data_IF_683036868056
#
_entry.id   IF_683036868056
#
_cell.length_a   1.000
_cell.length_b   1.000
_cell.length_c   1.000
_cell.angle_alpha   90.00
_cell.angle_beta   90.00
_cell.angle_gamma   90.00
#
_symmetry.space_group_name_H-M   'P 1'
#
loop_
_entity.id
_entity.type
_entity.pdbx_description
1 polymer ?
#
# COMPACT_ATOMS: atom_id res chain seq x y z
N UNK A 1 19.77 -2.20 -9.77
CA UNK A 1 18.21 -2.50 -9.11
C UNK A 1 17.65 -0.85 -9.43
N UNK A 2 15.97 -1.06 -9.01
CA UNK A 2 15.87 0.29 -8.96
C UNK A 2 14.59 -0.49 -7.81
N UNK A 3 14.71 0.88 -6.85
CA UNK A 3 14.05 1.00 -5.78
C UNK A 3 13.20 2.16 -5.60
N UNK A 4 11.82 2.21 -5.77
CA UNK A 4 10.88 2.72 -5.48
C UNK A 4 10.27 3.00 -4.43
N UNK A 5 9.88 4.25 -3.52
CA UNK A 5 9.19 4.27 -2.48
C UNK A 5 7.92 5.16 -2.45
N UNK A 6 7.60 4.83 -1.08
CA UNK A 6 6.42 6.11 -0.91
C UNK A 6 6.43 6.17 0.59
N UNK A 7 6.36 6.97 1.63
CA UNK A 7 6.06 6.92 2.97
C UNK A 7 4.85 6.82 3.79
N UNK A 8 3.86 6.12 3.96
CA UNK A 8 2.37 5.95 4.37
C UNK A 8 2.63 6.35 5.87
N UNK A 9 1.21 7.25 6.28
CA UNK A 9 0.79 7.48 7.79
C UNK A 9 0.31 5.63 8.45
N UNK A 10 1.07 5.65 9.46
CA UNK A 10 1.00 4.74 10.58
C UNK A 10 -0.66 4.60 11.14
N UNK A 11 -1.41 3.79 11.05
CA UNK A 11 -3.04 3.90 12.20
C UNK A 11 -2.23 3.92 13.45
N UNK A 12 -2.61 4.73 14.79
CA UNK A 12 -2.67 4.64 16.39
C UNK A 12 -2.55 3.23 16.26
N UNK A 13 -1.98 2.70 17.52
CA UNK A 13 -2.46 1.39 17.82
C UNK A 13 -3.05 1.34 18.76
N UNK A 14 -3.44 2.40 19.27
CA UNK A 14 -4.53 2.85 20.65
C UNK A 14 -5.53 3.00 20.32
N UNK A 15 -6.36 3.54 19.38
CA UNK A 15 -7.23 4.05 18.72
C UNK A 15 -7.91 3.21 17.60
N UNK A 16 -6.84 2.79 16.61
CA UNK A 16 -7.41 2.44 14.98
C UNK A 16 -8.73 1.06 15.65
N UNK A 17 -9.65 1.07 14.72
CA UNK A 17 -10.68 0.23 14.96
C UNK A 17 -11.27 -0.47 13.70
N UNK A 18 -11.72 -1.94 13.56
CA UNK A 18 -11.79 -2.67 12.70
C UNK A 18 -12.95 -2.12 11.72
N UNK A 19 -12.88 -1.74 10.36
CA UNK A 19 -13.62 -1.24 9.29
C UNK A 19 -13.82 -2.33 8.60
N UNK A 20 -14.58 -1.93 7.44
CA UNK A 20 -15.09 -2.76 6.07
C UNK A 20 -14.22 -1.91 4.85
N UNK A 21 -13.87 -2.19 3.87
CA UNK A 21 -13.74 -1.62 2.53
C UNK A 21 -14.64 -1.43 1.77
N UNK A 22 -14.79 0.01 1.37
CA UNK A 22 -15.68 0.55 0.46
C UNK A 22 -15.48 -0.18 -0.80
N UNK A 23 -16.94 -0.25 -1.47
CA UNK A 23 -17.04 -0.85 -2.88
C UNK A 23 -15.97 -0.65 -3.95
N UNK A 24 -15.98 0.66 -3.86
CA UNK A 24 -14.57 1.29 -4.72
C UNK A 24 -13.74 0.55 -3.75
N UNK A 25 -12.73 0.63 -2.96
CA UNK A 25 -11.32 -0.23 -2.29
C UNK A 25 -11.48 -1.72 -2.60
N UNK A 26 -12.84 -2.55 -2.75
CA UNK A 26 -12.87 -3.81 -3.20
C UNK A 26 -12.40 -3.80 -4.56
N UNK A 27 -13.14 -3.18 -5.58
CA UNK A 27 -12.99 -3.56 -6.96
C UNK A 27 -11.17 -3.35 -7.27
N UNK A 28 -10.64 -1.67 -6.45
CA UNK A 28 -9.24 -1.51 -6.57
C UNK A 28 -8.43 -2.24 -6.71
N UNK A 29 -8.48 -2.54 -5.18
CA UNK A 29 -7.70 -4.14 -4.87
C UNK A 29 -8.12 -5.77 -5.03
N UNK A 30 -8.71 -5.70 -5.96
CA UNK A 30 -9.53 -6.97 -6.82
C UNK A 30 -9.66 -8.25 -5.19
N UNK A 31 -10.27 -7.81 -4.22
CA UNK A 31 -10.72 -8.91 -3.31
C UNK A 31 -11.38 -8.61 -3.29
N UNK A 32 -11.25 -10.72 -3.65
CA UNK A 32 -12.58 -12.17 -3.89
C UNK A 32 -13.04 -11.99 -2.53
N UNK A 33 -14.65 -11.70 -2.33
CA UNK A 33 -15.51 -11.75 -1.21
C UNK A 33 -15.24 -13.24 -1.28
N UNK A 34 -14.89 -14.03 -2.00
CA UNK A 34 -14.91 -15.91 -1.99
C UNK A 34 -13.81 -16.24 -0.97
N UNK A 35 -13.03 -14.72 -0.73
CA UNK A 35 -11.21 -15.87 -0.15
C UNK A 35 -11.04 -15.21 1.23
N UNK A 36 -12.35 -14.69 2.00
CA UNK A 36 -12.32 -14.60 3.55
C UNK A 36 -12.78 -13.27 4.00
N UNK A 37 -12.99 -12.83 4.93
CA UNK A 37 -13.20 -11.55 5.00
C UNK A 37 -11.85 -10.92 5.59
N UNK A 38 -10.80 -9.98 5.00
CA UNK A 38 -10.00 -9.55 5.69
C UNK A 38 -10.05 -8.15 6.18
N UNK A 39 -9.51 -8.09 7.29
CA UNK A 39 -9.80 -7.63 8.32
C UNK A 39 -9.28 -6.14 7.80
N UNK A 40 -9.87 -4.92 8.05
CA UNK A 40 -9.81 -3.86 7.81
C UNK A 40 -9.87 -2.86 8.97
N UNK A 41 -8.88 -1.84 9.13
CA UNK A 41 -8.80 -0.75 10.11
C UNK A 41 -8.79 0.65 9.89
N UNK A 42 -9.49 1.06 10.75
CA UNK A 42 -10.11 2.78 9.94
C UNK A 42 -9.23 3.73 11.26
N UNK A 43 -9.28 4.47 11.39
CA UNK A 43 -8.73 5.81 12.29
C UNK A 43 -9.72 6.26 12.94
N UNK A 44 -9.69 6.17 14.12
CA UNK A 44 -10.64 7.04 14.87
C UNK A 44 -10.20 8.03 15.23
N UNK A 45 -8.62 8.43 15.68
CA UNK A 45 -8.26 9.49 16.72
C UNK A 45 -8.75 9.52 18.00
N UNK A 46 -7.46 9.59 18.90
CA UNK A 46 -7.56 9.88 20.66
C UNK A 46 -6.00 10.68 20.96
N UNK A 47 -5.93 11.11 22.56
CA UNK A 47 -5.27 12.15 23.10
C UNK A 47 -3.85 11.51 22.40
N UNK A 48 -3.51 10.32 22.43
CA UNK A 48 -2.37 9.72 22.15
C UNK A 48 -1.43 9.78 20.97
N UNK A 49 -2.34 10.12 19.60
CA UNK A 49 -2.47 10.63 18.29
C UNK A 49 -2.79 11.73 17.91
N UNK A 50 -2.84 12.81 19.07
CA UNK A 50 -3.19 14.45 19.28
C UNK A 50 -4.54 13.87 18.14
N UNK A 51 -5.44 13.36 18.04
CA UNK A 51 -6.81 13.22 17.18
C UNK A 51 -6.36 13.00 15.80
N UNK A 52 -5.60 12.89 15.43
CA UNK A 52 -5.29 12.39 13.67
C UNK A 52 -5.76 10.84 13.14
N UNK A 53 -5.47 10.45 14.09
CA UNK A 53 -5.58 8.76 13.66
C UNK A 53 -4.64 7.92 13.63
N UNK A 54 -3.23 8.57 13.45
CA UNK A 54 -2.05 7.99 12.96
C UNK A 54 -1.24 8.23 13.85
N UNK A 55 -0.27 7.33 14.32
CA UNK A 55 0.97 7.79 14.69
C UNK A 55 2.51 7.24 14.02
N UNK A 56 3.18 7.46 13.85
CA UNK A 56 4.28 7.31 13.16
C UNK A 56 4.05 6.81 11.93
N UNK A 57 4.61 6.30 10.92
CA UNK A 57 4.93 5.94 9.45
C UNK A 57 5.66 4.69 8.66
N UNK A 58 5.30 4.15 7.97
CA UNK A 58 5.35 3.23 7.11
C UNK A 58 6.39 3.40 5.94
N UNK A 59 6.98 2.35 5.18
CA UNK A 59 7.14 2.47 3.84
C UNK A 59 6.62 1.40 3.03
N UNK A 60 6.07 1.68 1.80
CA UNK A 60 5.84 1.00 0.82
C UNK A 60 6.58 0.98 -0.32
N UNK A 61 7.41 -0.27 -0.67
CA UNK A 61 8.74 -0.09 -1.73
C UNK A 61 8.01 -1.52 -2.49
N UNK A 62 8.62 -0.64 -4.04
CA UNK A 62 8.45 -1.67 -5.40
C UNK A 62 9.92 -1.46 -5.53
N UNK A 63 10.48 -2.61 -6.24
CA UNK A 63 11.66 -3.82 -6.25
C UNK A 63 11.81 -4.09 -7.31
N UNK A 64 12.93 -3.21 -8.04
CA UNK A 64 12.49 -3.72 -9.99
C UNK A 64 14.38 -4.17 -10.06
N UNK A 65 14.55 -5.74 -9.55
CA UNK A 65 15.94 -6.09 -9.99
C UNK A 65 16.12 -6.11 -11.83
N UNK A 66 17.33 -5.36 -12.13
CA UNK A 66 17.86 -5.42 -13.14
C UNK A 66 18.11 -6.98 -13.88
N UNK A 67 17.24 -7.85 -14.07
CA UNK A 67 17.41 -9.71 -14.38
C UNK A 67 17.83 -9.07 -16.66
N UNK A 68 18.22 -10.23 -16.32
CA UNK A 68 18.79 -9.96 -18.54
C UNK A 68 17.77 -9.97 -19.09
N UNK A 69 16.62 -10.45 -19.09
CA UNK A 69 15.34 -9.84 -19.91
C UNK A 69 14.80 -8.17 -19.77
N UNK A 70 14.90 -7.78 -18.52
CA UNK A 70 14.78 -5.94 -18.41
C UNK A 70 16.22 -5.63 -18.93
N UNK A 71 17.15 -6.03 -18.86
CA UNK A 71 18.59 -5.44 -19.65
C UNK A 71 18.78 -5.50 -21.08
N UNK A 72 17.96 -6.19 -21.70
CA UNK A 72 17.76 -6.49 -23.45
C UNK A 72 17.15 -5.34 -24.11
N UNK A 73 15.81 -5.15 -22.93
CA UNK A 73 14.61 -3.85 -23.09
C UNK A 73 15.59 -2.37 -23.34
N UNK A 74 15.98 -2.61 -21.84
CA UNK A 74 16.28 -1.09 -21.80
C UNK A 74 17.57 -0.80 -22.91
N UNK A 75 18.24 -1.96 -23.48
CA UNK A 75 19.11 -1.54 -24.47
C UNK A 75 18.48 -1.33 -26.01
N UNK A 76 17.10 -2.05 -25.80
CA UNK A 76 16.33 -1.61 -26.95
C UNK A 76 15.55 -0.19 -26.93
N UNK A 77 15.78 0.14 -25.96
CA UNK A 77 15.25 1.70 -25.64
C UNK A 77 13.53 1.70 -25.49
N UNK A 78 13.22 0.14 -24.83
CA UNK A 78 11.74 -0.25 -25.03
C UNK A 78 10.79 0.89 -23.97
N UNK A 79 9.79 1.57 -24.25
CA UNK A 79 9.34 2.11 -23.19
C UNK A 79 8.85 1.65 -21.95
N UNK A 80 8.73 2.55 -21.18
CA UNK A 80 7.66 1.64 -20.18
C UNK A 80 5.93 2.16 -20.03
N UNK A 81 5.54 2.60 -20.55
CA UNK A 81 4.75 2.78 -20.87
C UNK A 81 3.79 1.26 -21.91
N UNK A 82 2.45 1.26 -21.62
CA UNK A 82 1.35 0.21 -22.11
C UNK A 82 0.72 0.97 -23.20
#
# INVERSE_FOLDING_TARGET
MILAQRLLRTLCPRCKVTGEPTADQRAELDLDSSKGSEIFFDPKGCTECNHFGYSGRTSAFEVLPIFNGLSVLISQRASASA
#
